data_IF_648959999062
#
_entry.id   IF_648959999062
#
_cell.length_a   1.000
_cell.length_b   1.000
_cell.length_c   1.000
_cell.angle_alpha   90.00
_cell.angle_beta   90.00
_cell.angle_gamma   90.00
#
_symmetry.space_group_name_H-M   'P 1'
#
loop_
_entity.id
_entity.type
_entity.pdbx_description
1 polymer ?
#
# COMPACT_ATOMS: atom_id res chain seq x y z
N UNK A 1 49.64 -63.00 27.15
CA UNK A 1 50.01 -62.36 25.69
C UNK A 1 48.93 -61.49 24.90
N UNK A 2 49.05 -59.97 24.79
CA UNK A 2 48.09 -59.03 24.57
C UNK A 2 48.82 -58.67 23.69
N UNK A 3 47.89 -58.85 22.01
CA UNK A 3 47.98 -58.39 20.92
C UNK A 3 47.08 -56.85 21.03
N UNK A 4 48.57 -56.32 20.83
CA UNK A 4 48.11 -54.42 20.27
C UNK A 4 47.82 -54.26 18.49
N UNK A 5 46.39 -54.14 18.61
CA UNK A 5 46.17 -53.85 17.25
C UNK A 5 46.29 -52.27 17.00
N UNK A 6 47.09 -52.34 15.85
CA UNK A 6 47.63 -51.06 15.74
C UNK A 6 46.56 -50.58 14.24
N UNK A 7 45.80 -49.69 14.82
CA UNK A 7 44.74 -48.68 13.62
C UNK A 7 45.43 -48.23 12.76
N UNK A 8 45.66 -48.58 11.96
CA UNK A 8 46.08 -48.03 10.57
C UNK A 8 45.40 -46.99 10.59
N UNK A 9 46.06 -45.28 10.68
CA UNK A 9 45.36 -44.31 10.40
C UNK A 9 44.85 -44.00 8.62
N UNK A 10 44.34 -44.43 7.67
CA UNK A 10 44.13 -43.99 6.69
C UNK A 10 44.21 -42.35 6.50
N UNK A 11 45.19 -41.76 5.75
CA UNK A 11 45.37 -40.78 5.42
C UNK A 11 44.68 -40.57 4.49
N UNK A 12 43.57 -39.35 4.41
CA UNK A 12 43.02 -38.58 2.81
C UNK A 12 44.13 -38.29 1.99
N UNK A 13 43.84 -39.29 0.62
CA UNK A 13 44.23 -38.98 -0.42
C UNK A 13 44.17 -37.43 -1.17
N UNK A 14 44.89 -36.76 -1.82
CA UNK A 14 45.03 -35.10 -2.31
C UNK A 14 43.99 -35.00 -3.28
N UNK A 15 44.01 -36.30 -4.11
CA UNK A 15 42.73 -36.84 -4.45
C UNK A 15 41.69 -36.84 -4.60
N UNK A 16 41.56 -37.45 -3.35
CA UNK A 16 39.72 -36.84 -2.81
C UNK A 16 39.79 -35.78 -2.21
N UNK A 17 40.54 -35.25 -1.68
CA UNK A 17 40.36 -33.85 -1.19
C UNK A 17 40.05 -32.39 -2.09
N UNK A 18 40.52 -33.14 -3.02
CA UNK A 18 39.97 -32.20 -4.65
C UNK A 18 38.75 -32.54 -4.92
N UNK A 19 38.56 -33.74 -5.19
CA UNK A 19 37.38 -34.06 -5.34
C UNK A 19 36.21 -33.52 -4.67
N UNK A 20 36.38 -33.65 -3.13
CA UNK A 20 35.43 -33.48 -2.12
C UNK A 20 35.19 -31.59 -2.57
N UNK A 21 36.40 -30.72 -2.06
CA UNK A 21 36.13 -29.50 -2.60
C UNK A 21 35.71 -29.21 -3.85
N UNK A 22 35.85 -29.73 -4.74
CA UNK A 22 35.23 -29.51 -6.38
C UNK A 22 33.62 -29.73 -5.79
N UNK A 23 32.89 -31.01 -5.77
CA UNK A 23 31.63 -31.03 -5.45
C UNK A 23 30.62 -29.99 -4.01
N UNK A 24 31.86 -29.98 -3.06
CA UNK A 24 31.18 -28.69 -2.40
C UNK A 24 31.14 -27.37 -3.22
N UNK A 25 32.07 -26.81 -3.72
CA UNK A 25 31.93 -25.53 -4.88
C UNK A 25 31.07 -25.40 -5.77
N UNK A 26 30.27 -27.22 -6.46
CA UNK A 26 29.22 -26.94 -7.33
C UNK A 26 28.26 -26.60 -6.79
N UNK A 27 28.14 -27.40 -5.55
CA UNK A 27 26.95 -27.71 -4.61
C UNK A 27 26.19 -26.27 -3.78
N UNK A 28 27.62 -25.62 -3.69
CA UNK A 28 27.72 -24.37 -2.85
C UNK A 28 27.57 -23.00 -4.22
N UNK A 29 27.46 -23.52 -5.39
CA UNK A 29 27.56 -22.51 -6.34
C UNK A 29 25.72 -22.56 -6.89
N UNK A 30 25.02 -23.52 -6.94
CA UNK A 30 23.94 -24.16 -7.09
C UNK A 30 22.87 -23.60 -6.19
N UNK A 31 23.72 -23.92 -5.04
CA UNK A 31 22.46 -23.03 -3.73
C UNK A 31 21.98 -21.79 -4.02
N UNK A 32 23.91 -20.90 -3.86
CA UNK A 32 23.76 -19.90 -4.23
C UNK A 32 23.15 -19.06 -4.86
N UNK A 33 23.07 -19.40 -6.38
CA UNK A 33 22.64 -19.31 -7.39
C UNK A 33 20.48 -18.92 -7.11
N UNK A 34 20.01 -20.37 -6.70
CA UNK A 34 18.51 -20.28 -6.45
C UNK A 34 18.65 -19.23 -5.03
N UNK A 35 19.35 -18.76 -4.45
CA UNK A 35 19.04 -18.29 -3.08
C UNK A 35 18.77 -16.48 -4.12
N UNK A 36 19.88 -16.27 -4.77
CA UNK A 36 19.86 -15.09 -5.49
C UNK A 36 18.45 -15.07 -6.08
N UNK A 37 18.01 -15.96 -6.85
CA UNK A 37 16.94 -16.21 -7.84
C UNK A 37 15.66 -15.79 -6.88
N UNK A 38 15.91 -16.70 -5.72
CA UNK A 38 14.38 -16.36 -5.16
C UNK A 38 14.43 -14.94 -4.21
N UNK A 39 15.44 -14.42 -4.00
CA UNK A 39 15.40 -13.10 -3.60
C UNK A 39 14.92 -11.88 -4.60
N UNK A 40 15.14 -11.65 -6.22
CA UNK A 40 15.08 -11.48 -6.99
C UNK A 40 13.49 -11.14 -7.56
N UNK A 41 12.91 -12.95 -7.33
CA UNK A 41 11.56 -13.05 -7.02
C UNK A 41 10.59 -12.61 -6.39
N UNK A 42 11.32 -12.42 -5.16
CA UNK A 42 10.62 -11.77 -3.99
C UNK A 42 10.41 -10.32 -3.81
N UNK A 43 11.55 -10.05 -4.39
CA UNK A 43 11.78 -7.86 -4.65
C UNK A 43 10.80 -8.09 -6.07
N UNK A 44 10.42 -9.03 -6.54
CA UNK A 44 9.73 -8.70 -7.76
C UNK A 44 8.29 -8.80 -7.54
N UNK A 45 8.06 -9.66 -6.35
CA UNK A 45 6.53 -9.80 -6.25
C UNK A 45 6.28 -9.06 -4.91
N UNK A 46 6.90 -8.53 -4.02
CA UNK A 46 6.82 -7.61 -2.77
C UNK A 46 6.38 -5.84 -4.16
N UNK A 47 7.07 -5.44 -5.30
CA UNK A 47 6.91 -4.92 -5.71
C UNK A 47 5.66 -4.79 -6.53
N UNK A 48 5.24 -5.93 -7.01
CA UNK A 48 3.96 -6.50 -7.87
C UNK A 48 2.66 -5.86 -6.93
N UNK A 49 2.68 -6.58 -5.83
CA UNK A 49 1.82 -6.33 -4.53
C UNK A 49 1.58 -5.13 -4.28
N UNK A 50 2.77 -4.25 -4.46
CA UNK A 50 2.22 -3.05 -3.57
C UNK A 50 1.71 -1.90 -4.66
N UNK A 51 1.36 -2.53 -6.22
CA UNK A 51 1.07 -1.72 -7.22
C UNK A 51 -0.16 -2.17 -7.44
N UNK A 52 -1.11 -3.24 -7.13
CA UNK A 52 -2.68 -2.99 -7.42
C UNK A 52 -3.19 -3.51 -6.54
N UNK A 53 -3.77 -2.59 -5.57
CA UNK A 53 -4.89 -2.61 -4.64
C UNK A 53 -6.07 -2.89 -5.71
N UNK A 54 -7.23 -3.88 -5.62
CA UNK A 54 -8.20 -4.15 -6.28
C UNK A 54 -9.12 -3.13 -6.13
N UNK A 55 -9.56 -2.47 -7.53
CA UNK A 55 -10.62 -1.11 -7.47
C UNK A 55 -12.16 -0.98 -6.34
N UNK A 56 -12.70 -2.17 -6.05
CA UNK A 56 -13.19 -2.27 -5.03
C UNK A 56 -12.53 -2.22 -3.35
N UNK A 57 -11.24 -2.42 -3.21
CA UNK A 57 -10.64 -1.95 -2.40
C UNK A 57 -10.32 -0.97 -2.14
N UNK A 58 -9.57 -0.31 -3.41
CA UNK A 58 -9.48 1.30 -3.71
C UNK A 58 -10.27 1.78 -2.98
N UNK A 59 -11.68 1.59 -3.98
CA UNK A 59 -13.16 2.21 -2.92
C UNK A 59 -13.06 2.11 -1.50
N UNK A 60 -13.04 1.07 -1.37
CA UNK A 60 -13.26 0.47 0.44
C UNK A 60 -12.43 1.66 1.15
N UNK A 61 -11.21 1.67 0.70
CA UNK A 61 -10.44 2.57 1.63
C UNK A 61 -10.68 4.18 1.56
N UNK A 62 -10.79 4.44 0.32
CA UNK A 62 -11.42 6.14 -0.13
C UNK A 62 -13.00 6.25 1.18
N UNK A 63 -13.66 5.25 1.03
CA UNK A 63 -14.98 5.68 1.69
C UNK A 63 -14.38 5.46 3.46
N UNK A 64 -13.59 4.36 3.46
CA UNK A 64 -13.54 4.45 5.12
C UNK A 64 -12.55 5.58 5.40
N UNK A 65 -11.25 6.28 4.93
CA UNK A 65 -10.92 7.59 5.05
C UNK A 65 -11.68 8.53 5.06
N UNK A 66 -12.26 8.72 4.11
CA UNK A 66 -13.82 9.64 3.95
C UNK A 66 -14.96 9.95 5.51
N UNK A 67 -15.18 8.59 5.64
CA UNK A 67 -16.25 8.38 6.57
C UNK A 67 -15.31 8.67 8.33
N UNK A 68 -14.00 8.82 8.45
CA UNK A 68 -13.47 8.57 9.36
C UNK A 68 -12.76 10.00 9.67
N UNK A 69 -13.24 10.77 8.41
CA UNK A 69 -12.78 12.16 7.99
C UNK A 69 -12.76 12.79 9.51
N UNK A 70 -11.90 14.05 9.60
CA UNK A 70 -12.00 15.05 10.56
C UNK A 70 -12.37 16.39 10.01
N UNK A 71 -13.71 16.61 10.16
CA UNK A 71 -13.96 18.04 9.29
C UNK A 71 -13.58 19.33 10.19
N UNK A 72 -13.04 19.25 11.28
CA UNK A 72 -12.38 20.52 12.62
C UNK A 72 -10.80 20.67 11.97
N UNK A 73 -10.64 19.95 10.95
CA UNK A 73 -8.83 20.22 10.54
C UNK A 73 -8.84 20.53 9.42
N UNK A 74 -9.69 21.00 8.70
CA UNK A 74 -9.59 21.17 7.40
C UNK A 74 -10.19 19.98 6.31
N UNK A 75 -10.71 20.94 4.76
CA UNK A 75 -10.82 20.02 4.04
C UNK A 75 -10.57 20.78 3.19
N UNK A 76 -10.07 20.27 1.72
CA UNK A 76 -9.54 21.12 0.43
C UNK A 76 -10.04 19.79 -0.21
N UNK A 77 -10.85 20.09 -1.89
CA UNK A 77 -10.89 19.13 -2.96
C UNK A 77 -11.01 19.95 -4.04
N UNK A 78 -10.73 19.38 -4.72
CA UNK A 78 -11.22 19.87 -6.71
C UNK A 78 -11.90 17.98 -7.42
N UNK A 79 -12.19 18.87 -8.66
CA UNK A 79 -12.44 17.27 -9.00
C UNK A 79 -11.38 16.62 -9.36
N UNK A 80 -10.36 16.95 -9.15
CA UNK A 80 -9.27 15.50 -9.06
C UNK A 80 -8.53 15.31 -7.94
N UNK A 81 -8.52 15.73 -7.00
CA UNK A 81 -7.55 15.73 -6.01
C UNK A 81 -8.54 16.21 -4.82
N UNK A 82 -8.51 15.13 -3.46
CA UNK A 82 -9.23 15.96 -2.31
C UNK A 82 -7.58 15.11 -1.22
N UNK A 83 -7.91 16.42 -0.01
CA UNK A 83 -6.75 16.37 1.24
C UNK A 83 -7.33 16.48 2.11
N UNK A 84 -7.48 16.19 3.13
CA UNK A 84 -7.92 15.95 4.51
C UNK A 84 -7.74 15.25 5.17
N UNK A 85 -7.84 15.26 6.91
CA UNK A 85 -7.46 14.66 7.97
C UNK A 85 -8.85 13.37 8.45
N UNK A 86 -7.80 12.24 8.63
CA UNK A 86 -8.48 11.09 9.01
C UNK A 86 -7.78 10.20 10.23
N UNK A 87 -8.80 9.92 10.93
CA UNK A 87 -8.34 8.85 12.20
C UNK A 87 -7.98 7.91 12.19
N UNK A 88 -6.97 6.96 11.91
CA UNK A 88 -6.36 5.71 12.23
C UNK A 88 -6.75 5.06 12.85
N UNK A 89 -7.46 4.27 13.39
CA UNK A 89 -7.57 3.31 14.80
C UNK A 89 -6.52 1.82 14.56
N UNK A 90 -5.65 2.32 15.67
CA UNK A 90 -4.12 1.57 15.91
C UNK A 90 -4.66 0.97 17.07
N UNK A 91 -5.29 -0.30 16.85
CA UNK A 91 -5.71 -1.35 17.66
C UNK A 91 -6.10 -1.29 19.04
N UNK A 92 -5.62 -0.99 20.23
CA UNK A 92 -6.45 -0.55 21.55
C UNK A 92 -5.48 0.48 21.84
N UNK A 93 -4.88 0.80 21.32
CA UNK A 93 -3.93 2.70 21.35
C UNK A 93 -4.94 4.22 21.05
N UNK A 94 -4.56 5.48 20.80
CA UNK A 94 -5.40 6.06 20.57
C UNK A 94 -5.15 6.15 19.28
N UNK A 95 -6.05 6.97 18.65
CA UNK A 95 -6.72 6.90 16.94
C UNK A 95 -5.50 7.99 16.61
N UNK A 96 -4.71 7.60 15.89
CA UNK A 96 -3.54 8.36 15.11
C UNK A 96 -4.20 9.71 13.89
N UNK A 97 -4.23 10.97 14.33
CA UNK A 97 -4.37 11.93 12.59
C UNK A 97 -3.32 11.90 11.75
N UNK A 98 -4.06 11.72 10.76
CA UNK A 98 -3.45 11.30 9.68
C UNK A 98 -3.76 12.47 8.70
N UNK A 99 -3.27 13.13 7.95
CA UNK A 99 -3.16 13.91 6.54
C UNK A 99 -2.98 13.16 5.21
N UNK A 100 -4.38 13.02 4.50
CA UNK A 100 -4.25 12.15 3.61
C UNK A 100 -4.54 13.10 2.31
N UNK A 101 -4.00 12.79 1.48
CA UNK A 101 -4.20 13.04 0.23
C UNK A 101 -4.63 12.26 -1.04
N UNK A 102 -5.69 12.40 -2.29
CA UNK A 102 -6.24 11.55 -2.70
C UNK A 102 -6.00 11.83 -4.28
N UNK A 103 -5.02 11.92 -4.79
CA UNK A 103 -5.21 12.52 -6.50
C UNK A 103 -6.08 11.28 -7.78
N UNK A 104 -6.67 11.84 -8.19
CA UNK A 104 -7.29 10.84 -9.45
C UNK A 104 -6.56 11.30 -11.07
N UNK A 105 -5.48 10.57 -11.41
CA UNK A 105 -4.74 9.97 -12.13
C UNK A 105 -5.28 9.10 -13.79
N UNK A 106 -5.40 9.99 -14.57
CA UNK A 106 -5.62 8.98 -15.99
C UNK A 106 -5.60 7.42 -15.72
N UNK A 107 -4.59 6.75 -15.05
CA UNK A 107 -4.27 5.28 -14.98
C UNK A 107 -4.40 5.05 -13.40
N UNK A 108 -4.99 5.67 -12.47
CA UNK A 108 -5.34 5.32 -11.38
C UNK A 108 -5.83 6.38 -10.29
N UNK A 109 -5.87 6.00 -8.96
CA UNK A 109 -6.06 6.68 -7.96
C UNK A 109 -4.31 6.98 -6.81
N UNK A 110 -4.47 7.76 -6.82
CA UNK A 110 -2.98 7.77 -5.93
C UNK A 110 -3.33 8.74 -4.35
N UNK A 111 -2.61 7.75 -3.50
CA UNK A 111 -2.97 8.17 -2.00
C UNK A 111 -1.64 8.47 -1.37
N UNK A 112 -1.66 9.70 -0.77
CA UNK A 112 -0.51 9.50 0.03
C UNK A 112 -0.83 10.38 1.56
N UNK A 113 -0.32 9.60 2.15
CA UNK A 113 -0.54 9.53 3.68
C UNK A 113 0.49 10.34 4.73
N UNK A 114 0.35 11.37 5.58
CA UNK A 114 1.87 12.12 6.09
C UNK A 114 0.92 12.00 7.81
N UNK A 115 2.06 11.84 8.60
CA UNK A 115 1.66 12.63 10.02
C UNK A 115 2.50 13.50 10.32
N UNK A 116 1.59 14.52 11.17
CA UNK A 116 1.86 15.78 12.14
C UNK A 116 3.25 15.24 12.56
N UNK A 117 4.61 16.14 12.08
CA UNK A 117 5.82 16.43 12.00
C UNK A 117 6.92 15.42 11.88
N UNK A 118 6.26 14.46 10.37
CA UNK A 118 6.94 13.53 9.76
C UNK A 118 6.77 13.89 8.54
N UNK A 119 8.04 13.05 8.07
CA UNK A 119 7.99 13.05 6.77
C UNK A 119 6.74 12.28 6.20
N UNK A 120 6.43 12.06 4.75
CA UNK A 120 5.02 11.16 4.19
C UNK A 120 5.43 9.38 4.94
N UNK A 121 4.27 8.97 4.97
CA UNK A 121 4.11 7.68 5.58
C UNK A 121 4.48 6.57 4.24
N UNK A 122 3.93 7.36 2.76
CA UNK A 122 4.04 6.65 1.90
C UNK A 122 3.03 7.16 1.19
N UNK A 123 3.09 6.46 -0.56
CA UNK A 123 2.90 6.57 -1.55
C UNK A 123 1.86 5.46 -1.72
N UNK A 124 0.74 5.23 -1.82
CA UNK A 124 -0.09 4.26 -1.97
C UNK A 124 -0.81 4.06 -3.84
N UNK A 125 -0.18 3.88 -4.85
CA UNK A 125 -0.98 3.58 -5.86
C UNK A 125 -1.64 3.04 -6.00
N UNK A 126 -3.45 2.61 -6.18
CA UNK A 126 -4.67 2.12 -6.06
C UNK A 126 -4.71 1.74 -7.62
N UNK A 127 -5.93 0.73 -7.73
CA UNK A 127 -6.12 0.42 -8.98
C UNK A 127 -6.86 1.27 -10.04
N UNK A 128 -6.38 1.29 -11.09
CA UNK A 128 -6.97 2.10 -12.20
C UNK A 128 -8.73 1.85 -12.48
N UNK A 129 -9.46 3.09 -11.45
CA UNK A 129 -10.94 3.48 -11.71
C UNK A 129 -10.30 4.18 -13.00
N UNK A 130 -11.21 3.98 -13.54
CA UNK A 130 -11.23 4.85 -14.37
C UNK A 130 -11.56 6.56 -14.06
N UNK A 131 -10.89 7.32 -14.63
CA UNK A 131 -10.05 8.90 -14.83
C UNK A 131 -11.94 9.40 -14.46
N UNK A 132 -11.28 9.39 -12.73
CA UNK A 132 -13.21 9.61 -12.06
C UNK A 132 -13.26 11.04 -11.75
N UNK A 133 -14.01 12.00 -11.76
CA UNK A 133 -13.91 13.50 -11.27
C UNK A 133 -14.72 13.29 -9.73
N UNK A 134 -14.08 14.40 -9.06
CA UNK A 134 -15.23 13.97 -7.44
C UNK A 134 -16.06 15.39 -7.65
N UNK A 135 -17.06 15.23 -6.69
CA UNK A 135 -17.82 16.00 -6.69
C UNK A 135 -18.76 15.92 -4.79
N UNK A 136 -19.03 17.31 -4.56
CA UNK A 136 -19.11 16.90 -3.26
C UNK A 136 -20.11 17.97 -2.80
N UNK A 137 -21.01 16.91 -1.81
CA UNK A 137 -21.94 17.38 -1.38
C UNK A 137 -22.40 18.12 0.12
N UNK A 138 -22.56 19.30 0.16
CA UNK A 138 -22.81 19.61 1.91
C UNK A 138 -23.90 18.81 2.45
N UNK A 139 -24.13 18.96 4.21
CA UNK A 139 -25.18 18.25 4.91
C UNK A 139 -26.16 19.24 4.79
N UNK A 140 -27.68 18.94 4.97
CA UNK A 140 -28.77 19.59 4.53
C UNK A 140 -29.13 19.74 2.85
N UNK A 141 -28.44 20.17 2.29
CA UNK A 141 -28.49 20.09 0.97
C UNK A 141 -28.98 19.21 0.42
N UNK A 142 -30.03 19.55 -1.23
CA UNK A 142 -30.95 18.22 -1.63
C UNK A 142 -29.43 17.49 -2.22
N UNK A 143 -30.08 16.22 -2.79
CA UNK A 143 -29.81 15.00 -3.12
C UNK A 143 -28.82 15.43 -4.30
N UNK A 144 -29.21 16.16 -5.30
CA UNK A 144 -29.00 16.84 -7.08
C UNK A 144 -28.13 17.96 -6.89
N UNK A 145 -27.98 18.34 -5.63
CA UNK A 145 -26.74 19.87 -5.64
C UNK A 145 -25.15 18.67 -5.34
N UNK A 146 -24.53 19.26 -6.24
CA UNK A 146 -23.11 19.08 -6.16
C UNK A 146 -22.39 19.89 -6.57
N UNK A 147 -21.07 20.23 -5.77
CA UNK A 147 -19.57 21.20 -5.86
C UNK A 147 -19.18 21.01 -6.68
N UNK A 148 -18.14 20.80 -7.76
CA UNK A 148 -16.97 20.85 -8.11
C UNK A 148 -15.35 21.16 -7.12
N UNK A 149 -15.70 21.67 -6.73
CA UNK A 149 -15.19 22.50 -5.22
C UNK A 149 -15.22 22.18 -4.12
N UNK A 150 -14.09 22.10 -2.76
CA UNK A 150 -14.78 22.35 -1.63
C UNK A 150 -13.66 23.07 -0.74
N UNK A 151 -13.63 23.86 -0.13
CA UNK A 151 -12.39 24.49 0.93
C UNK A 151 -13.24 25.03 1.91
N UNK A 152 -13.14 24.45 3.45
CA UNK A 152 -13.38 24.36 4.40
C UNK A 152 -12.43 24.14 5.46
N UNK A 153 -12.11 25.20 6.11
CA UNK A 153 -10.88 24.91 7.34
C UNK A 153 -11.67 24.23 8.50
N UNK A 154 -12.93 24.26 8.60
CA UNK A 154 -13.63 23.70 10.22
C UNK A 154 -14.91 22.16 9.78
N UNK A 155 -15.23 21.89 8.26
CA UNK A 155 -16.18 21.58 7.76
C UNK A 155 -15.58 20.22 6.68
N UNK A 156 -15.91 19.28 7.01
CA UNK A 156 -15.64 18.27 5.87
C UNK A 156 -17.20 18.14 5.11
N UNK A 157 -17.34 17.84 3.78
CA UNK A 157 -18.55 17.55 2.83
C UNK A 157 -19.32 16.01 3.58
N UNK A 158 -20.64 16.55 3.54
CA UNK A 158 -21.47 15.32 3.74
C UNK A 158 -21.63 13.97 2.65
N UNK A 159 -21.38 14.68 1.49
CA UNK A 159 -21.49 13.52 0.44
C UNK A 159 -20.47 13.43 -0.61
N UNK A 160 -19.64 12.35 -0.94
CA UNK A 160 -18.32 12.17 -1.75
C UNK A 160 -18.48 11.61 -2.81
N UNK A 161 -19.11 12.19 -4.01
CA UNK A 161 -19.35 11.41 -5.43
C UNK A 161 -18.26 11.18 -6.17
N UNK A 162 -18.02 9.53 -6.75
CA UNK A 162 -16.87 9.66 -7.80
C UNK A 162 -17.54 9.35 -8.90
N UNK A 163 -16.97 10.74 -9.98
CA UNK A 163 -18.16 10.07 -11.53
C UNK A 163 -17.19 9.87 -12.14
N UNK A 164 -17.29 8.60 -13.47
CA UNK A 164 -16.60 8.64 -14.47
C UNK A 164 -16.43 9.55 -15.44
N UNK A 165 -15.43 10.09 -16.19
CA UNK A 165 -15.79 11.06 -17.17
C UNK A 165 -16.74 11.24 -18.08
N UNK A 166 -17.26 10.00 -18.76
CA UNK A 166 -18.35 9.83 -19.92
C UNK A 166 -19.95 10.23 -18.88
N UNK A 167 -19.89 10.82 -17.46
CA UNK A 167 -21.15 10.69 -17.07
C UNK A 167 -21.96 9.67 -16.07
N UNK A 168 -21.62 8.58 -16.40
CA UNK A 168 -21.88 7.18 -16.15
C UNK A 168 -22.31 6.93 -14.53
N UNK A 169 -22.83 6.03 -14.30
CA UNK A 169 -22.99 5.80 -12.62
C UNK A 169 -21.81 6.01 -11.94
N UNK A 170 -22.14 7.20 -10.52
CA UNK A 170 -21.13 7.24 -9.78
C UNK A 170 -20.95 6.48 -8.70
N UNK A 171 -19.66 6.52 -8.05
CA UNK A 171 -20.08 5.61 -6.47
C UNK A 171 -20.48 6.91 -5.52
N UNK A 172 -21.07 6.70 -4.99
CA UNK A 172 -21.99 7.90 -3.78
C UNK A 172 -21.00 7.43 -2.40
N UNK A 173 -19.80 8.10 -1.68
CA UNK A 173 -19.87 7.76 -0.72
C UNK A 173 -20.26 8.76 0.54
N UNK A 174 -20.85 8.46 1.66
CA UNK A 174 -21.53 9.04 2.61
C UNK A 174 -21.02 9.14 4.05
N UNK A 175 -20.35 10.00 4.49
CA UNK A 175 -20.37 10.79 5.66
C UNK A 175 -20.79 10.12 6.85
N UNK A 176 -20.56 9.54 7.68
CA UNK A 176 -21.24 9.37 8.99
C UNK A 176 -21.56 10.54 9.77
N UNK A 177 -22.25 11.30 9.99
CA UNK A 177 -22.19 12.23 10.93
C UNK A 177 -22.26 11.89 12.11
N UNK A 178 -21.40 12.01 13.24
CA UNK A 178 -21.77 11.29 14.56
C UNK A 178 -23.00 11.25 15.62
#
# INVERSE_FOLDING_TARGET
MSAAGTSARAGFSLIELLIATSIVLVIGGIAGALLMQSFTLWEHGLSRTRRWVPADAALTLLARDFASSVGAMGWTGTPTRCQFWTLEPRGTAAANLTAVDYEMLPDGIVRRASRPGTTSLGEQRLAPVAATRLRYGAAGEPPDVWREEWSSPTNAPARLLLQPPDGGDGHLLLRRTP
#
